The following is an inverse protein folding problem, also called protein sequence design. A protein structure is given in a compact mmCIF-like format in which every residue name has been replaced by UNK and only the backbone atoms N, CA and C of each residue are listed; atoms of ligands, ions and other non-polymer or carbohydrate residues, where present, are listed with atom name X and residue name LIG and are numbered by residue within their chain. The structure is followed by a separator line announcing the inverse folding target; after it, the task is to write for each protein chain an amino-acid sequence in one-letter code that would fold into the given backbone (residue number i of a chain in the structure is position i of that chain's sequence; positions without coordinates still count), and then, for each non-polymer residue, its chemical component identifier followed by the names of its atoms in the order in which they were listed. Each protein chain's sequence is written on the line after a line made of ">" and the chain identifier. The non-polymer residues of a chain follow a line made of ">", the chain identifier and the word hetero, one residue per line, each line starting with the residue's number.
data_IF_888288186853
#
_entry.id   IF_888288186853
#
_cell.length_a   1.000
_cell.length_b   1.000
_cell.length_c   1.000
_cell.angle_alpha   90.00
_cell.angle_beta   90.00
_cell.angle_gamma   90.00
#
_symmetry.space_group_name_H-M   'P 1'
#
loop_
_entity.id
_entity.type
_entity.pdbx_description
1 polymer ?
#
# COMPACT_ATOMS: atom_id res chain seq x y z
N UNK A 1 30.50 -20.58 2.97
CA UNK A 1 31.18 -21.73 3.38
C UNK A 1 30.67 -22.09 4.63
N UNK A 2 31.04 -21.21 5.94
CA UNK A 2 30.56 -21.23 6.93
C UNK A 2 28.76 -21.42 7.91
N UNK A 3 28.16 -21.09 6.68
CA UNK A 3 26.82 -21.05 7.10
C UNK A 3 26.24 -22.08 7.91
N UNK A 4 26.92 -23.39 7.04
CA UNK A 4 26.38 -24.92 7.43
C UNK A 4 27.16 -25.37 8.61
N UNK A 5 27.83 -24.29 9.08
CA UNK A 5 28.73 -24.85 10.66
C UNK A 5 27.58 -24.11 12.25
N UNK A 6 26.91 -23.10 11.47
CA UNK A 6 25.84 -22.45 12.39
C UNK A 6 24.59 -22.64 12.31
N UNK A 7 23.88 -22.72 11.09
CA UNK A 7 22.61 -23.57 10.69
C UNK A 7 22.14 -23.09 9.75
N UNK A 8 20.52 -23.65 9.06
CA UNK A 8 20.30 -22.88 7.82
C UNK A 8 20.36 -21.65 7.84
N UNK A 9 20.34 -21.11 6.83
CA UNK A 9 20.85 -19.18 6.97
C UNK A 9 19.23 -18.75 7.22
N UNK A 10 18.08 -19.30 6.56
CA UNK A 10 16.89 -18.45 6.75
C UNK A 10 16.14 -18.23 8.09
N UNK A 11 16.62 -18.56 8.90
CA UNK A 11 16.29 -18.15 10.67
C UNK A 11 16.26 -17.36 11.27
N UNK A 12 17.90 -16.91 11.05
CA UNK A 12 18.32 -15.54 11.82
C UNK A 12 18.30 -14.36 10.94
N UNK A 13 18.40 -13.18 12.02
CA UNK A 13 18.05 -12.02 11.23
C UNK A 13 19.86 -11.63 10.67
N UNK A 14 19.51 -10.92 9.57
CA UNK A 14 21.17 -10.70 8.64
C UNK A 14 21.95 -10.16 10.06
N UNK A 15 21.59 -9.31 11.33
CA UNK A 15 22.51 -8.51 12.20
C UNK A 15 22.83 -9.83 12.70
N UNK A 16 22.22 -10.80 13.17
CA UNK A 16 23.01 -11.68 14.27
C UNK A 16 23.85 -13.00 13.27
N UNK A 17 23.29 -13.10 11.69
CA UNK A 17 24.58 -13.65 10.96
C UNK A 17 25.56 -13.02 10.62
N UNK A 18 25.85 -12.14 10.50
CA UNK A 18 27.00 -10.76 10.36
C UNK A 18 27.79 -10.58 11.78
N UNK A 19 27.42 -11.15 12.89
CA UNK A 19 28.28 -10.94 14.26
C UNK A 19 28.54 -12.64 14.07
N UNK A 20 27.77 -13.53 13.63
CA UNK A 20 28.44 -15.07 13.53
C UNK A 20 29.35 -15.45 13.00
N UNK A 21 28.69 -14.70 11.72
CA UNK A 21 30.25 -14.97 10.46
C UNK A 21 31.95 -14.01 10.76
N UNK A 22 31.19 -13.13 11.79
CA UNK A 22 32.69 -12.12 12.04
C UNK A 22 33.19 -13.00 13.26
N UNK A 23 32.38 -13.78 13.92
CA UNK A 23 33.01 -14.39 15.19
C UNK A 23 33.63 -15.54 14.79
N UNK A 24 32.75 -16.43 13.85
CA UNK A 24 33.66 -17.30 13.33
C UNK A 24 35.23 -17.23 12.26
N UNK A 25 35.17 -16.05 11.72
CA UNK A 25 36.28 -15.58 11.14
C UNK A 25 37.62 -15.50 11.78
N UNK A 26 36.83 -14.84 12.68
CA UNK A 26 38.30 -14.00 14.49
C UNK A 26 38.61 -15.59 14.83
N UNK A 27 37.88 -16.26 15.57
CA UNK A 27 37.94 -17.46 15.71
C UNK A 27 39.02 -18.47 15.10
N UNK A 28 38.82 -18.57 13.99
CA UNK A 28 39.67 -19.09 12.94
C UNK A 28 41.41 -18.59 12.43
N UNK A 29 41.19 -17.06 12.71
CA UNK A 29 42.29 -16.58 12.19
C UNK A 29 42.94 -16.91 13.86
N UNK A 30 42.38 -17.23 15.06
CA UNK A 30 42.84 -17.27 16.34
C UNK A 30 43.44 -18.51 16.38
N UNK A 31 42.82 -19.13 15.83
CA UNK A 31 42.94 -20.40 15.92
C UNK A 31 44.60 -20.82 14.75
N UNK A 32 44.75 -20.24 13.57
CA UNK A 32 45.90 -20.69 13.06
C UNK A 32 46.84 -19.45 13.61
N UNK A 33 46.86 -18.41 14.18
CA UNK A 33 47.83 -17.87 15.34
C UNK A 33 48.35 -18.77 15.96
N UNK A 34 47.43 -19.60 16.79
CA UNK A 34 47.61 -20.47 18.00
C UNK A 34 48.31 -21.79 17.08
N UNK A 35 48.64 -21.95 16.10
CA UNK A 35 48.85 -23.18 15.87
C UNK A 35 50.50 -22.48 15.40
N UNK A 36 50.73 -21.50 14.55
CA UNK A 36 51.39 -21.13 14.24
C UNK A 36 52.55 -20.62 15.61
N UNK A 37 51.56 -20.18 16.22
CA UNK A 37 52.64 -20.05 17.50
C UNK A 37 53.49 -21.03 18.04
N UNK A 38 52.22 -22.34 18.21
CA UNK A 38 52.77 -23.79 18.96
C UNK A 38 53.71 -24.14 18.05
N UNK A 39 54.04 -24.07 17.14
CA UNK A 39 55.03 -24.58 15.83
C UNK A 39 56.30 -23.56 16.35
N UNK A 40 56.36 -22.55 16.50
CA UNK A 40 57.29 -21.75 16.49
C UNK A 40 57.58 -21.80 17.70
N UNK A 41 57.11 -21.35 19.03
CA UNK A 41 58.06 -21.83 20.19
C UNK A 41 58.14 -23.29 20.65
N UNK A 42 57.46 -24.01 20.31
CA UNK A 42 58.04 -25.55 20.07
C UNK A 42 59.31 -25.85 19.31
N UNK A 43 59.64 -25.09 18.33
CA UNK A 43 60.85 -25.12 17.57
C UNK A 43 62.17 -24.37 18.31
N UNK A 44 61.28 -23.79 18.90
CA UNK A 44 62.55 -22.54 19.97
C UNK A 44 62.76 -22.75 21.65
N UNK A 45 62.22 -24.09 21.87
CA UNK A 45 62.40 -24.38 22.97
C UNK A 45 61.65 -23.47 24.37
N UNK A 46 60.90 -22.61 23.78
CA UNK A 46 60.38 -22.21 24.98
C UNK A 46 58.61 -22.49 25.68
N UNK A 47 58.91 -23.52 26.54
CA UNK A 47 57.74 -24.51 27.21
C UNK A 47 56.50 -23.82 27.46
N UNK A 48 56.70 -22.42 27.99
CA UNK A 48 55.53 -21.86 28.84
C UNK A 48 54.58 -20.82 27.39
N UNK A 49 55.82 -20.11 26.47
CA UNK A 49 55.07 -20.24 25.30
C UNK A 49 54.41 -21.07 24.29
N UNK A 50 54.83 -22.24 24.17
CA UNK A 50 54.47 -23.20 23.65
C UNK A 50 52.99 -23.58 24.42
N UNK A 51 52.60 -23.95 25.64
CA UNK A 51 51.89 -24.25 26.77
C UNK A 51 50.74 -23.23 26.38
N UNK A 52 50.93 -21.99 26.17
CA UNK A 52 49.66 -21.08 25.96
C UNK A 52 49.52 -20.94 24.48
N UNK A 53 50.19 -20.95 23.77
CA UNK A 53 49.72 -21.39 22.48
C UNK A 53 48.65 -22.71 22.08
N UNK A 54 48.83 -23.74 22.84
CA UNK A 54 48.42 -24.91 22.99
C UNK A 54 46.96 -24.29 24.19
N UNK A 55 47.67 -23.63 24.80
CA UNK A 55 46.07 -22.81 25.79
C UNK A 55 45.12 -22.44 24.99
N UNK A 56 45.48 -22.11 23.72
CA UNK A 56 44.86 -20.60 22.74
C UNK A 56 43.86 -21.59 21.89
N UNK A 57 44.66 -22.48 21.60
CA UNK A 57 43.74 -23.86 20.65
C UNK A 57 42.85 -24.37 21.22
N UNK A 58 42.97 -25.02 22.64
CA UNK A 58 42.20 -25.18 22.98
C UNK A 58 41.13 -24.82 23.56
N UNK A 59 41.32 -23.32 24.02
CA UNK A 59 40.35 -22.13 24.57
C UNK A 59 39.77 -21.93 23.12
N UNK A 60 39.49 -21.51 21.85
CA UNK A 60 39.03 -21.44 20.28
C UNK A 60 38.39 -22.73 20.40
N UNK A 61 39.06 -23.65 20.45
CA UNK A 61 37.68 -24.71 20.16
C UNK A 61 36.66 -24.86 21.10
N UNK A 62 37.18 -24.39 22.05
CA UNK A 62 35.88 -24.67 23.44
C UNK A 62 34.60 -23.52 22.91
N UNK A 63 35.40 -22.59 22.40
CA UNK A 63 34.58 -21.52 22.08
C UNK A 63 33.65 -21.81 20.72
N UNK A 64 34.38 -22.04 19.85
CA UNK A 64 33.94 -22.96 18.62
C UNK A 64 32.67 -23.99 18.66
N UNK A 65 32.61 -24.89 19.82
CA UNK A 65 32.41 -25.59 20.33
C UNK A 65 30.39 -25.24 20.80
N UNK A 66 31.01 -23.98 21.71
CA UNK A 66 30.39 -23.24 22.66
C UNK A 66 29.42 -22.65 21.59
N UNK A 67 30.08 -22.10 20.75
CA UNK A 67 28.76 -21.50 19.50
C UNK A 67 28.17 -22.71 19.05
N UNK A 68 28.32 -23.58 18.15
CA UNK A 68 27.67 -24.54 17.48
C UNK A 68 26.88 -24.85 18.84
N UNK A 69 26.91 -25.58 19.88
CA UNK A 69 26.15 -26.28 20.47
C UNK A 69 24.82 -25.17 21.51
N UNK A 70 25.37 -24.32 22.29
CA UNK A 70 24.67 -23.11 22.98
C UNK A 70 23.73 -21.99 21.60
N UNK A 71 24.44 -21.74 20.72
CA UNK A 71 24.08 -20.38 19.61
C UNK A 71 24.33 -19.25 20.67
N UNK A 72 24.95 -19.35 21.96
CA UNK A 72 25.34 -17.89 22.51
C UNK A 72 26.54 -17.31 22.33
N UNK A 73 26.32 -16.86 21.12
CA UNK A 73 27.64 -15.96 20.56
C UNK A 73 28.38 -15.00 21.20
N UNK A 74 27.73 -14.31 22.71
CA UNK A 74 28.37 -13.49 23.53
C UNK A 74 28.71 -14.28 24.54
N UNK A 75 28.74 -15.59 24.71
CA UNK A 75 29.62 -16.28 25.01
C UNK A 75 30.90 -16.81 24.39
N UNK A 76 30.34 -17.61 23.48
CA UNK A 76 31.67 -17.22 22.51
C UNK A 76 32.79 -16.72 22.39
N UNK A 77 32.55 -15.76 22.51
CA UNK A 77 33.61 -14.32 22.33
C UNK A 77 34.29 -14.45 23.64
N UNK A 78 33.82 -14.80 24.51
CA UNK A 78 34.60 -14.12 25.93
C UNK A 78 35.36 -15.30 26.09
N UNK A 79 34.98 -16.57 25.57
CA UNK A 79 35.88 -17.82 25.57
C UNK A 79 36.94 -17.54 24.69
N UNK A 80 36.88 -17.12 23.56
CA UNK A 80 37.98 -16.56 23.07
C UNK A 80 39.06 -15.48 23.07
N UNK A 81 38.19 -14.60 23.61
CA UNK A 81 39.04 -13.24 23.86
C UNK A 81 39.83 -13.45 25.07
N UNK A 82 39.31 -14.35 26.13
CA UNK A 82 40.13 -15.08 27.19
C UNK A 82 41.48 -15.39 26.62
N UNK A 83 41.35 -16.59 25.99
CA UNK A 83 42.41 -16.99 24.73
C UNK A 83 43.36 -16.53 24.44
N UNK A 84 42.99 -15.40 23.28
CA UNK A 84 43.67 -14.39 23.36
C UNK A 84 44.88 -13.59 24.31
N UNK A 85 44.14 -12.88 24.89
CA UNK A 85 44.41 -12.13 25.94
C UNK A 85 45.64 -12.84 26.73
N UNK A 86 44.83 -13.81 27.24
CA UNK A 86 45.70 -15.15 27.85
C UNK A 86 47.36 -15.51 27.19
N UNK A 87 47.40 -15.76 26.10
CA UNK A 87 48.31 -16.06 25.27
C UNK A 87 49.32 -14.44 24.92
N UNK A 88 48.31 -13.22 24.36
CA UNK A 88 49.16 -12.32 24.04
C UNK A 88 49.60 -11.56 25.09
N UNK A 89 49.43 -11.88 26.74
CA UNK A 89 49.64 -11.16 27.37
C UNK A 89 50.78 -11.58 27.98
N UNK A 90 51.06 -13.20 27.73
CA UNK A 90 52.28 -14.00 27.89
C UNK A 90 53.41 -13.61 27.11
N UNK A 91 53.21 -13.75 25.92
CA UNK A 91 53.98 -13.09 24.62
C UNK A 91 54.74 -12.17 25.17
N UNK A 92 54.15 -11.23 25.64
CA UNK A 92 54.61 -9.64 25.73
C UNK A 92 55.25 -9.40 26.79
N UNK A 93 54.82 -10.42 28.22
CA UNK A 93 55.34 -10.26 29.37
C UNK A 93 56.77 -11.53 29.10
N UNK A 94 57.04 -12.34 28.10
CA UNK A 94 57.96 -12.95 28.39
C UNK A 94 59.23 -12.56 27.43
N UNK A 95 58.92 -11.36 26.84
CA UNK A 95 59.76 -10.53 25.18
C UNK A 95 60.22 -9.41 26.13
N UNK A 96 60.14 -9.09 27.68
CA UNK A 96 60.57 -7.80 27.74
C UNK A 96 59.93 -7.07 28.64
N UNK A 97 58.25 -7.56 28.74
CA UNK A 97 57.46 -6.60 29.14
C UNK A 97 56.85 -5.43 28.18
N UNK A 98 55.93 -4.68 28.49
CA UNK A 98 54.89 -4.05 27.42
C UNK A 98 55.96 -2.91 26.98
N UNK A 99 56.83 -2.61 27.60
CA UNK A 99 57.99 -1.35 26.65
C UNK A 99 58.87 -1.79 26.20
N UNK A 100 59.44 -3.11 26.55
CA UNK A 100 60.83 -3.38 25.36
C UNK A 100 60.19 -4.26 24.68
N UNK A 101 58.98 -4.86 24.73
CA UNK A 101 58.79 -5.90 24.12
C UNK A 101 58.47 -6.12 22.64
N UNK A 102 59.16 -6.82 21.53
CA UNK A 102 58.63 -6.33 20.05
C UNK A 102 57.84 -7.24 19.88
N UNK A 103 56.51 -7.28 21.14
CA UNK A 103 55.29 -8.42 20.45
C UNK A 103 54.11 -7.16 21.07
N UNK A 104 54.74 -5.92 21.74
CA UNK A 104 53.70 -4.90 22.45
C UNK A 104 52.49 -4.44 21.61
N UNK A 105 52.83 -4.71 20.63
CA UNK A 105 51.43 -3.94 19.38
C UNK A 105 50.89 -5.35 19.37
N UNK A 106 50.94 -6.52 19.85
CA UNK A 106 49.67 -7.07 19.79
C UNK A 106 48.26 -6.80 20.92
N UNK A 107 49.37 -6.28 21.84
CA UNK A 107 47.83 -5.38 22.28
C UNK A 107 47.09 -4.39 22.13
N UNK A 108 47.26 -3.49 21.18
CA UNK A 108 46.39 -2.74 20.64
C UNK A 108 45.40 -3.60 19.51
N UNK A 109 46.41 -4.51 18.98
CA UNK A 109 45.50 -5.36 17.60
C UNK A 109 44.37 -6.36 18.45
N UNK A 110 44.36 -6.50 19.32
CA UNK A 110 43.68 -7.06 20.62
C UNK A 110 42.16 -6.19 20.73
N UNK A 111 42.37 -4.45 21.33
CA UNK A 111 41.64 -3.90 21.26
C UNK A 111 41.06 -3.60 19.71
N UNK A 112 41.17 -3.59 18.91
CA UNK A 112 40.65 -3.29 17.67
C UNK A 112 39.96 -4.56 17.43
N UNK A 113 40.61 -6.02 17.51
CA UNK A 113 39.66 -7.02 17.07
C UNK A 113 38.57 -7.47 18.50
N UNK A 114 38.62 -7.03 19.47
CA UNK A 114 37.48 -6.58 20.56
C UNK A 114 36.17 -5.21 19.73
N UNK A 115 36.51 -4.82 19.43
CA UNK A 115 35.56 -3.52 18.74
C UNK A 115 35.25 -3.90 17.77
N UNK A 116 35.53 -4.78 16.53
CA UNK A 116 35.42 -5.38 15.57
C UNK A 116 34.23 -6.85 15.55
N UNK A 117 34.37 -7.39 16.68
CA UNK A 117 34.07 -8.46 16.46
C UNK A 117 32.59 -8.57 18.01
N UNK A 118 32.72 -7.75 18.97
CA UNK A 118 31.95 -7.89 19.70
C UNK A 118 31.08 -6.49 19.78
N UNK A 119 30.27 -6.36 21.05
CA UNK A 119 29.53 -5.27 21.02
C UNK A 119 29.93 -4.51 21.90
N UNK A 120 29.74 -3.24 21.93
CA UNK A 120 30.68 -1.89 22.47
C UNK A 120 30.89 -2.38 23.82
N UNK A 121 29.93 -2.73 24.88
CA UNK A 121 30.07 -2.70 26.39
C UNK A 121 31.27 -3.87 26.63
N UNK A 122 31.10 -5.06 25.99
CA UNK A 122 31.91 -6.31 25.98
C UNK A 122 33.35 -5.51 25.65
N UNK A 123 33.54 -5.00 24.27
CA UNK A 123 35.11 -4.36 24.15
C UNK A 123 35.45 -3.44 24.87
N UNK A 124 34.63 -2.67 25.55
CA UNK A 124 35.51 -1.79 26.31
C UNK A 124 36.06 -2.55 27.48
N UNK A 125 35.23 -3.50 28.32
CA UNK A 125 35.52 -4.37 29.23
C UNK A 125 36.53 -4.93 29.26
N UNK A 126 37.08 -6.16 27.97
CA UNK A 126 38.07 -6.28 27.31
C UNK A 126 39.49 -5.63 27.24
N UNK A 127 39.25 -4.16 26.73
CA UNK A 127 39.88 -3.09 25.91
C UNK A 127 40.70 -2.57 27.60
N UNK A 128 39.51 -1.94 28.84
CA UNK A 128 40.25 -1.51 30.13
C UNK A 128 41.20 -2.80 30.41
N UNK A 129 40.75 -4.19 30.32
CA UNK A 129 41.70 -5.09 31.01
C UNK A 129 43.35 -5.28 30.27
N UNK A 130 43.08 -4.74 29.04
CA UNK A 130 44.58 -4.68 28.60
C UNK A 130 44.71 -3.78 28.52
N UNK A 131 44.72 -2.03 29.22
CA UNK A 131 45.22 -1.19 29.37
C UNK A 131 45.71 -1.59 31.34
N UNK A 132 45.14 -1.84 31.68
CA UNK A 132 45.31 -2.21 33.22
C UNK A 132 46.49 -3.22 32.97
N UNK A 133 46.67 -4.52 32.52
CA UNK A 133 47.96 -5.11 32.08
C UNK A 133 48.69 -4.22 32.02
N UNK A 134 48.95 -3.55 30.41
CA UNK A 134 49.57 -3.17 30.21
C UNK A 134 49.96 -1.45 31.18
N UNK A 135 49.51 -0.89 31.89
CA UNK A 135 49.80 -0.43 33.01
C UNK A 135 50.49 -0.73 33.64
N UNK A 136 50.07 -1.81 34.25
CA UNK A 136 50.73 -2.57 35.34
C UNK A 136 52.51 -3.59 35.19
N UNK A 137 52.36 -3.53 33.72
CA UNK A 137 53.68 -3.89 33.36
C UNK A 137 54.70 -3.10 33.30
N UNK A 138 54.02 -1.68 32.70
CA UNK A 138 54.96 -0.34 33.24
C UNK A 138 55.06 -0.25 34.02
N UNK A 139 54.17 -0.14 34.99
CA UNK A 139 54.60 0.34 36.49
C UNK A 139 55.87 -0.67 37.21
N UNK A 140 55.70 -2.10 37.11
CA UNK A 140 57.07 -2.52 37.25
C UNK A 140 58.51 -2.34 36.58
N UNK A 141 58.10 -1.96 35.05
CA UNK A 141 59.10 -2.30 34.88
C UNK A 141 60.00 -0.75 34.96
N UNK A 142 59.44 0.14 35.10
CA UNK A 142 59.74 1.61 36.09
C UNK A 142 60.53 1.46 37.18
N UNK A 143 59.57 0.18 38.17
CA UNK A 143 59.80 0.15 39.39
C UNK A 143 61.33 -0.89 39.50
N UNK A 144 61.73 -1.34 38.25
CA UNK A 144 63.18 -1.54 38.24
C UNK A 144 63.17 -3.25 38.52
N UNK A 145 61.44 -3.63 37.66
CA UNK A 145 61.80 -5.26 37.51
C UNK A 145 61.89 -5.74 36.22
N UNK A 146 62.74 -6.69 36.32
CA UNK A 146 63.53 -6.88 35.38
C UNK A 146 62.52 -8.01 34.48
N UNK A 147 61.72 -8.03 33.44
CA UNK A 147 60.98 -8.90 33.00
C UNK A 147 61.83 -10.13 31.82
N UNK A 148 61.24 -11.53 31.67
CA UNK A 148 62.27 -12.34 31.12
C UNK A 148 62.28 -12.01 29.82
N UNK A 149 63.44 -12.35 28.97
CA UNK A 149 63.36 -12.27 27.85
C UNK A 149 63.98 -13.08 26.76
N UNK A 150 63.52 -13.56 25.79
CA UNK A 150 63.39 -14.62 24.55
C UNK A 150 64.48 -14.70 23.89
N UNK A 151 65.75 -15.62 24.65
CA UNK A 151 67.02 -16.04 24.16
C UNK A 151 66.81 -16.63 22.79
N UNK A 152 67.01 -15.65 21.38
CA UNK A 152 66.74 -16.48 20.33
C UNK A 152 68.75 -16.00 19.39
N UNK A 153 68.42 -17.05 18.33
CA UNK A 153 70.00 -17.29 17.87
C UNK A 153 69.92 -15.59 16.81
N UNK A 154 70.82 -15.22 16.60
CA UNK A 154 71.05 -13.34 15.87
C UNK A 154 70.17 -13.33 14.72
N UNK A 155 70.17 -14.55 13.84
CA UNK A 155 69.02 -14.47 12.72
C UNK A 155 67.43 -14.73 13.03
N UNK A 156 67.30 -15.58 14.36
CA UNK A 156 65.80 -16.14 14.52
C UNK A 156 65.22 -14.86 15.33
N UNK A 157 66.37 -13.60 15.83
CA UNK A 157 65.96 -12.57 16.45
C UNK A 157 65.84 -11.47 15.36
N UNK A 158 66.17 -11.28 14.22
CA UNK A 158 65.90 -10.39 13.25
C UNK A 158 64.47 -10.63 13.08
N UNK A 159 64.34 -11.87 12.40
CA UNK A 159 62.79 -12.30 12.01
C UNK A 159 61.70 -12.28 13.53
N UNK A 160 62.06 -11.90 14.36
CA UNK A 160 61.16 -11.92 15.63
C UNK A 160 60.88 -10.05 15.71
N UNK A 161 61.61 -9.63 15.77
CA UNK A 161 61.96 -8.15 15.49
C UNK A 161 60.76 -7.47 14.60
N UNK A 162 61.08 -7.87 13.40
CA UNK A 162 60.66 -7.39 12.30
C UNK A 162 58.99 -8.31 12.34
N UNK A 163 58.61 -9.21 12.51
CA UNK A 163 57.73 -10.32 12.54
C UNK A 163 56.85 -9.50 13.65
N UNK A 164 57.28 -9.62 15.19
CA UNK A 164 56.84 -8.64 16.32
C UNK A 164 55.84 -7.51 16.52
N UNK A 165 56.75 -6.61 15.19
CA UNK A 165 56.25 -5.25 15.17
C UNK A 165 55.37 -5.09 14.13
N UNK A 166 56.13 -5.39 12.66
CA UNK A 166 55.20 -5.11 11.28
C UNK A 166 53.76 -6.05 11.05
N UNK A 167 53.70 -7.25 11.81
CA UNK A 167 52.45 -8.19 11.30
C UNK A 167 51.13 -7.43 12.21
N UNK A 168 51.44 -7.40 13.11
CA UNK A 168 49.90 -7.26 14.23
C UNK A 168 49.86 -5.14 13.54
N UNK A 169 50.84 -4.60 13.39
CA UNK A 169 50.08 -3.21 12.55
C UNK A 169 50.02 -3.23 10.64
N UNK A 170 50.24 -4.43 10.74
CA UNK A 170 49.56 -4.42 8.86
C UNK A 170 48.18 -4.83 9.11
N UNK A 171 48.43 -5.69 10.25
CA UNK A 171 46.73 -6.26 10.45
C UNK A 171 45.49 -5.09 11.08
N UNK A 172 46.00 -4.40 12.08
CA UNK A 172 45.36 -3.03 12.53
C UNK A 172 45.10 -2.35 11.32
N UNK A 173 46.32 -1.98 10.25
CA UNK A 173 45.61 -1.11 9.13
C UNK A 173 45.04 -2.38 8.23
N UNK A 174 44.61 -3.47 8.29
CA UNK A 174 43.37 -4.04 7.39
C UNK A 174 42.13 -4.35 8.22
N UNK A 175 42.23 -4.20 9.56
CA UNK A 175 41.24 -3.92 10.45
C UNK A 175 40.48 -2.49 10.16
N UNK A 176 40.76 -1.56 10.37
CA UNK A 176 40.76 -0.43 9.86
C UNK A 176 40.28 -0.03 8.62
N UNK A 177 40.64 -0.48 7.60
CA UNK A 177 40.70 -0.27 5.81
C UNK A 177 39.12 -1.14 6.14
N UNK A 178 38.85 -2.03 6.50
CA UNK A 178 37.50 -2.55 7.16
C UNK A 178 36.03 -1.75 7.59
N UNK A 179 36.82 -1.49 8.33
CA UNK A 179 35.84 -0.32 9.60
C UNK A 179 35.75 0.42 8.49
N UNK A 180 36.35 1.33 8.37
CA UNK A 180 36.46 2.34 6.86
C UNK A 180 35.38 2.31 6.06
N UNK A 181 35.60 1.48 5.13
CA UNK A 181 34.79 1.05 4.14
C UNK A 181 33.54 0.78 4.63
N UNK A 182 33.41 0.20 5.71
CA UNK A 182 31.66 -0.39 6.72
C UNK A 182 31.33 1.08 7.21
N UNK A 183 31.64 1.76 7.68
CA UNK A 183 31.16 3.58 8.18
C UNK A 183 30.64 3.84 6.53
N UNK A 184 31.69 4.24 5.32
CA UNK A 184 31.35 4.44 4.28
C UNK A 184 29.75 4.12 3.84
N UNK A 185 29.99 2.85 4.00
CA UNK A 185 28.64 2.07 3.53
C UNK A 185 27.06 2.19 4.09
N UNK A 186 27.52 2.10 5.62
CA UNK A 186 26.65 2.49 6.57
C UNK A 186 25.95 3.89 5.94
N UNK A 187 26.60 5.22 6.13
CA UNK A 187 26.93 6.54 5.76
C UNK A 187 25.76 6.64 4.34
N UNK A 188 26.49 6.39 3.51
CA UNK A 188 26.01 5.92 2.44
C UNK A 188 24.81 5.53 2.02
N UNK A 189 23.92 4.50 2.94
CA UNK A 189 23.27 3.86 3.16
C UNK A 189 21.98 5.02 4.00
N UNK A 190 22.29 5.89 4.62
CA UNK A 190 21.49 6.53 5.62
C UNK A 190 21.24 7.59 4.64
N UNK A 191 21.98 8.28 3.57
CA UNK A 191 22.07 9.35 3.00
C UNK A 191 20.91 9.37 2.18
N UNK A 192 21.11 8.34 1.36
CA UNK A 192 20.11 7.36 0.54
C UNK A 192 18.76 7.24 0.87
N UNK A 193 18.60 6.79 2.13
CA UNK A 193 16.90 6.25 2.80
C UNK A 193 16.60 8.00 3.09
N UNK A 194 17.64 9.13 3.41
CA UNK A 194 17.20 10.18 3.81
C UNK A 194 16.47 10.54 2.29
N UNK A 195 17.47 10.87 1.41
CA UNK A 195 16.64 11.17 0.20
C UNK A 195 15.35 10.66 -0.41
N UNK A 196 15.40 9.32 -0.42
CA UNK A 196 14.53 8.94 -0.70
C UNK A 196 12.94 9.16 0.50
N UNK A 197 13.25 9.43 1.88
CA UNK A 197 12.39 9.91 2.45
C UNK A 197 11.21 11.51 2.31
N UNK A 198 12.75 11.98 1.50
CA UNK A 198 12.47 13.72 1.74
C UNK A 198 11.47 13.43 0.07
N UNK A 199 12.21 12.94 -1.00
CA UNK A 199 11.24 12.64 -2.08
C UNK A 199 9.58 12.04 -1.48
N UNK A 200 9.83 11.09 -1.31
CA UNK A 200 8.28 10.92 -0.95
C UNK A 200 6.76 11.75 0.35
N UNK A 201 7.81 12.32 0.96
CA UNK A 201 7.35 13.37 1.63
C UNK A 201 7.05 14.39 0.74
N UNK A 202 7.67 14.93 0.20
CA UNK A 202 7.30 15.67 -1.33
C UNK A 202 5.98 15.24 -1.85
N UNK A 203 6.57 14.18 -2.72
CA UNK A 203 4.82 13.54 -3.05
C UNK A 203 3.60 13.23 -2.28
N UNK A 204 3.78 13.04 -1.23
CA UNK A 204 2.57 13.21 -0.50
C UNK A 204 2.29 14.49 -0.32
N UNK A 205 2.90 15.31 0.17
CA UNK A 205 2.82 16.85 -0.03
C UNK A 205 2.00 17.36 -1.38
N UNK A 206 2.59 16.91 -2.55
CA UNK A 206 1.71 17.04 -3.86
C UNK A 206 0.60 16.24 -3.88
N UNK A 207 0.30 15.29 -3.40
CA UNK A 207 -1.00 14.49 -3.48
C UNK A 207 -1.70 15.51 -2.30
N UNK A 208 -1.69 15.46 -1.46
CA UNK A 208 -2.50 16.63 -0.38
C UNK A 208 -2.95 17.46 -0.80
N UNK A 209 -2.34 18.20 -1.56
CA UNK A 209 -2.70 19.78 -2.63
C UNK A 209 -3.58 19.03 -3.76
N UNK A 210 -3.27 17.74 -4.25
CA UNK A 210 -3.96 17.40 -5.56
C UNK A 210 -5.67 17.16 -4.92
N UNK A 211 -5.35 16.05 -3.52
CA UNK A 211 -6.57 16.11 -2.88
C UNK A 211 -7.82 17.14 -2.62
N UNK A 212 -7.17 18.56 -2.05
CA UNK A 212 -7.92 19.35 -1.42
C UNK A 212 -8.65 19.95 -2.72
N UNK A 213 -8.12 19.97 -4.11
CA UNK A 213 -8.50 20.39 -5.65
C UNK A 213 -9.43 19.39 -5.78
N UNK A 214 -9.38 17.96 -5.46
CA UNK A 214 -10.47 17.44 -6.00
C UNK A 214 -11.83 17.65 -5.12
N UNK A 215 -11.69 17.89 -3.61
CA UNK A 215 -12.37 17.92 -2.91
C UNK A 215 -13.41 19.29 -3.38
N UNK A 216 -12.61 20.56 -3.20
CA UNK A 216 -13.49 21.73 -3.74
C UNK A 216 -13.93 21.74 -5.10
N UNK A 217 -13.52 20.63 -6.60
CA UNK A 217 -14.22 20.05 -7.58
C UNK A 217 -15.74 19.52 -7.21
N UNK A 218 -15.59 18.06 -6.11
CA UNK A 218 -16.74 17.19 -5.30
C UNK A 218 -17.69 18.41 -4.92
N UNK A 219 -17.28 19.23 -4.04
CA UNK A 219 -18.22 20.13 -3.54
C UNK A 219 -18.45 20.98 -4.29
N UNK A 220 -18.23 21.84 -5.85
CA UNK A 220 -19.06 22.25 -6.83
C UNK A 220 -19.70 21.13 -7.03
N UNK A 221 -19.11 19.69 -8.06
CA UNK A 221 -20.07 19.04 -8.54
C UNK A 221 -21.80 18.62 -7.54
N UNK A 222 -21.43 18.73 -5.85
CA UNK A 222 -22.83 18.36 -5.14
C UNK A 222 -23.81 19.53 -5.42
N UNK A 223 -22.92 21.00 -4.94
CA UNK A 223 -24.03 22.03 -5.66
C UNK A 223 -24.75 21.92 -7.28
N UNK A 224 -24.04 21.38 -7.93
CA UNK A 224 -24.47 21.57 -9.52
C UNK A 224 -25.69 20.34 -9.25
N UNK A 225 -25.49 19.23 -8.56
CA UNK A 225 -26.59 18.18 -8.56
C UNK A 225 -27.80 19.01 -7.63
N UNK A 226 -27.48 19.71 -6.52
CA UNK A 226 -28.63 20.06 -5.93
C UNK A 226 -29.65 21.46 -6.86
N UNK A 227 -28.88 21.83 -7.51
CA UNK A 227 -29.59 22.81 -8.33
C UNK A 227 -30.56 21.98 -9.53
N UNK A 228 -29.72 20.97 -10.34
CA UNK A 228 -30.51 19.75 -11.03
C UNK A 228 -31.75 19.04 -10.03
N UNK A 229 -31.46 18.91 -8.78
CA UNK A 229 -32.79 18.09 -7.88
C UNK A 229 -33.70 19.27 -7.99
N UNK A 230 -33.60 20.67 -7.59
CA UNK A 230 -34.38 21.89 -7.85
C UNK A 230 -34.79 22.03 -8.63
N UNK A 231 -34.59 21.96 -10.17
CA UNK A 231 -35.19 22.53 -11.27
C UNK A 231 -35.83 20.76 -11.91
N UNK A 232 -35.80 19.37 -11.36
CA UNK A 232 -36.62 18.57 -11.27
C UNK A 232 -37.74 18.41 -10.64
N UNK A 233 -37.69 18.65 -9.56
CA UNK A 233 -38.58 19.51 -8.82
C UNK A 233 -39.82 20.14 -9.18
N UNK A 234 -39.74 21.54 -9.45
CA UNK A 234 -40.24 22.48 -10.11
C UNK A 234 -40.96 21.76 -11.49
N UNK A 235 -40.55 21.35 -12.13
CA UNK A 235 -40.94 20.77 -13.38
C UNK A 235 -41.71 19.30 -13.12
N UNK A 236 -41.44 18.77 -11.99
CA UNK A 236 -42.43 17.60 -11.61
C UNK A 236 -43.71 18.71 -11.13
N UNK A 237 -43.86 19.48 -10.28
CA UNK A 237 -44.47 20.41 -9.80
C UNK A 237 -45.52 21.24 -10.84
N UNK A 238 -45.03 21.64 -11.59
CA UNK A 238 -45.44 21.51 -13.61
C UNK A 238 -45.95 20.55 -13.62
N UNK A 239 -45.29 19.71 -14.13
CA UNK A 239 -46.16 18.58 -14.75
C UNK A 239 -47.44 18.00 -13.87
N UNK A 240 -47.32 17.94 -12.49
CA UNK A 240 -48.24 17.46 -11.77
C UNK A 240 -49.86 18.81 -12.06
N UNK A 241 -49.51 19.78 -12.15
CA UNK A 241 -50.42 21.24 -12.43
C UNK A 241 -50.93 20.87 -13.31
N UNK A 242 -50.23 19.98 -14.28
CA UNK A 242 -50.40 20.57 -15.91
C UNK A 242 -51.59 19.10 -16.36
N UNK A 243 -51.45 17.85 -15.54
CA UNK A 243 -51.56 16.88 -15.42
C UNK A 243 -53.14 16.92 -14.99
N UNK A 244 -53.07 17.51 -14.02
CA UNK A 244 -54.88 18.38 -13.09
C UNK A 244 -55.63 18.95 -13.81
N UNK A 245 -55.20 19.94 -14.90
CA UNK A 245 -55.76 20.59 -15.43
C UNK A 245 -56.06 19.76 -16.86
N UNK A 246 -55.22 18.97 -17.54
CA UNK A 246 -56.12 17.86 -18.44
C UNK A 246 -56.70 17.12 -18.13
N UNK A 247 -57.00 16.53 -16.62
CA UNK A 247 -58.18 16.02 -16.04
C UNK A 247 -59.45 16.73 -15.94
N UNK A 248 -59.23 18.42 -15.55
CA UNK A 248 -60.26 18.49 -15.86
C UNK A 248 -60.78 19.13 -17.45
N UNK A 249 -60.07 19.30 -17.87
CA UNK A 249 -60.28 19.69 -19.42
C UNK A 249 -61.45 18.47 -19.95
N UNK A 250 -60.43 17.15 -19.55
CA UNK A 250 -61.36 15.98 -19.70
C UNK A 250 -62.43 15.45 -19.37
N UNK A 251 -62.67 15.90 -18.27
CA UNK A 251 -63.79 16.03 -17.71
C UNK A 251 -64.76 16.89 -18.30
N UNK A 252 -64.46 18.16 -18.53
CA UNK A 252 -65.61 19.14 -19.24
C UNK A 252 -65.53 18.99 -20.62
N UNK A 253 -64.57 17.91 -21.36
CA UNK A 253 -65.07 17.27 -22.72
C UNK A 253 -66.24 16.15 -22.83
N UNK A 254 -65.95 15.33 -21.79
CA UNK A 254 -66.87 14.07 -21.40
C UNK A 254 -68.29 15.11 -20.95
N UNK A 255 -68.45 15.20 -20.15
CA UNK A 255 -69.51 16.83 -20.05
C UNK A 255 -70.28 17.43 -20.97
N UNK A 256 -69.32 17.96 -22.35
CA UNK A 256 -69.99 18.24 -23.43
C UNK A 256 -69.92 17.30 -24.63
N UNK A 257 -69.60 16.24 -24.22
CA UNK A 257 -69.99 15.44 -25.29
C UNK A 257 -70.89 14.31 -24.91
N UNK A 258 -71.53 14.32 -23.45
CA UNK A 258 -72.76 13.85 -23.05
C UNK A 258 -73.98 14.65 -23.76
N UNK A 259 -73.94 16.33 -23.82
CA UNK A 259 -74.81 17.23 -23.59
C UNK A 259 -74.98 17.14 -25.15
N UNK A 260 -73.77 17.44 -26.29
CA UNK A 260 -74.19 16.60 -27.32
C UNK A 260 -74.98 15.37 -27.98
N UNK A 261 -74.53 14.39 -27.24
CA UNK A 261 -75.36 13.25 -27.23
C UNK A 261 -76.88 13.42 -27.27
N UNK A 262 -77.00 13.99 -25.53
CA UNK A 262 -78.73 14.88 -25.29
C UNK A 262 -79.09 15.36 -26.68
N UNK A 263 -78.42 16.51 -27.18
CA UNK A 263 -79.13 17.20 -28.07
C UNK A 263 -79.10 16.50 -29.18
N UNK A 264 -78.46 15.32 -29.94
CA UNK A 264 -78.37 14.53 -31.24
C UNK A 264 -79.66 13.42 -30.90
N UNK A 265 -79.91 13.44 -29.89
CA UNK A 265 -81.43 12.44 -29.43
C UNK A 265 -82.35 13.17 -29.68
N UNK A 266 -82.54 14.63 -29.24
CA UNK A 266 -83.69 15.35 -29.38
C UNK A 266 -83.95 15.54 -30.90
N UNK A 267 -82.87 15.61 -31.12
CA UNK A 267 -82.79 16.41 -32.88
C UNK A 267 -83.19 15.25 -34.34
N UNK A 268 -82.61 13.82 -33.44
CA UNK A 268 -83.15 12.50 -33.77
C UNK A 268 -84.75 13.03 -34.02
N UNK A 269 -84.97 12.85 -32.37
CA UNK A 269 -86.64 13.02 -31.93
C UNK A 269 -87.63 13.40 -33.11
N UNK A 270 -87.17 14.96 -33.07
CA UNK A 270 -87.74 15.84 -33.49
C UNK A 270 -87.76 16.09 -35.12
N UNK A 271 -86.42 15.33 -35.88
CA UNK A 271 -86.76 14.79 -37.41
C UNK A 271 -87.59 13.54 -37.67
N UNK A 272 -88.04 12.81 -36.61
CA UNK A 272 -88.90 11.74 -36.62
C UNK A 272 -90.16 11.98 -36.99
N UNK A 273 -90.86 12.91 -35.71
CA UNK A 273 -91.79 13.90 -35.84
C UNK A 273 -92.05 14.78 -37.40
N UNK A 274 -91.23 15.56 -37.89
CA UNK A 274 -91.49 15.97 -39.12
C UNK A 274 -91.69 15.40 -40.48
N UNK A 275 -90.83 13.99 -40.12
CA UNK A 275 -90.92 12.45 -41.45
C UNK A 275 -92.72 12.35 -41.20
N UNK A 276 -92.64 12.48 -39.79
CA UNK A 276 -94.83 11.84 -39.59
C UNK A 276 -95.51 12.95 -39.68
N UNK A 277 -94.90 14.42 -39.64
CA UNK A 277 -95.79 15.57 -40.30
C UNK A 277 -95.48 16.03 -41.67
N UNK A 278 -94.98 15.32 -42.51
CA UNK A 278 -94.25 15.22 -43.95
C UNK A 278 -95.80 14.12 -44.52
N UNK A 279 -95.59 12.72 -43.76
CA UNK A 279 -96.63 11.82 -44.30
C UNK A 279 -98.63 12.07 -44.33
N UNK A 280 -98.38 13.05 -43.22
CA UNK A 280 -99.42 13.53 -42.95
C UNK A 280 -99.97 14.83 -44.06
N UNK A 281 -99.26 15.28 -44.34
CA UNK A 281 -99.40 16.24 -45.40
C UNK A 281 -99.32 16.02 -46.95
N UNK A 282 -98.38 14.55 -47.28
CA UNK A 282 -98.89 13.75 -48.41
C UNK A 282 -100.33 13.66 -48.15
N UNK A 283 -100.41 12.77 -47.35
CA UNK A 283 -102.12 12.27 -47.17
C UNK A 283 -103.23 13.17 -47.44
N UNK A 284 -103.27 14.60 -47.09
CA UNK A 284 -104.12 15.38 -47.12
C UNK A 284 -104.17 16.01 -48.48
N UNK A 285 -102.95 15.89 -49.20
CA UNK A 285 -102.89 16.38 -50.57
C UNK A 285 -103.55 15.45 -51.41
N UNK A 286 -102.90 13.81 -51.34
CA UNK A 286 -104.01 13.17 -52.07
C UNK A 286 -105.54 12.88 -51.84
N UNK A 287 -106.15 13.49 -51.10
CA UNK A 287 -107.61 13.59 -50.23
C UNK A 287 -107.71 15.17 -51.33
N UNK A 288 -107.40 15.96 -51.20
CA UNK A 288 -108.20 16.92 -52.27
C UNK A 288 -108.03 17.23 -53.77
N UNK A 289 -106.60 15.87 -54.17
CA UNK A 289 -106.48 15.52 -55.64
C UNK A 289 -108.15 14.79 -55.61
N UNK A 290 -108.38 13.59 -54.74
CA UNK A 290 -109.44 13.34 -55.16
C UNK A 290 -110.88 13.82 -55.38
N UNK A 291 -111.08 14.68 -54.23
CA UNK A 291 -111.94 15.70 -54.22
C UNK A 291 -112.23 16.61 -55.44
N UNK A 292 -110.71 16.70 -56.12
CA UNK A 292 -111.33 17.61 -57.12
C UNK A 292 -111.55 17.08 -58.45
N UNK A 293 -111.02 15.79 -58.85
CA UNK A 293 -111.27 15.07 -59.23
C UNK A 293 -113.05 14.23 -59.68
N UNK A 294 -113.36 14.13 -58.37
CA UNK A 294 -115.10 14.29 -57.72
C UNK A 294 -116.04 15.49 -58.55
N UNK A 295 -115.06 16.46 -58.49
CA UNK A 295 -115.85 17.87 -58.19
C UNK A 295 -115.78 18.03 -60.14
N UNK A 296 -114.89 17.64 -61.07
CA UNK A 296 -115.07 17.89 -62.18
C UNK A 296 -115.76 16.65 -63.03
N UNK A 297 -115.95 15.54 -62.36
CA UNK A 297 -117.32 15.01 -63.18
C UNK A 297 -118.45 15.38 -63.13
N UNK A 298 -119.09 15.96 -62.20
CA UNK A 298 -120.28 16.92 -61.16
C UNK A 298 -120.09 17.78 -62.20
N UNK A 299 -119.24 18.64 -62.95
CA UNK A 299 -119.35 19.67 -63.71
C UNK A 299 -119.56 19.39 -64.84
N UNK A 300 -119.14 18.29 -65.54
CA UNK A 300 -119.31 18.11 -67.03
C UNK A 300 -120.77 17.36 -67.34
N UNK A 301 -121.51 16.64 -66.12
CA UNK A 301 -122.84 16.09 -66.09
C UNK A 301 -123.71 17.27 -65.75
N UNK A 302 -123.87 18.48 -65.29
CA UNK A 302 -124.43 19.59 -65.50
C UNK A 302 -124.58 20.00 -66.69
N UNK A 303 -124.09 19.90 -67.30
CA UNK A 303 -123.91 21.18 -68.41
C UNK A 303 -124.19 20.21 -69.87
N UNK A 304 -124.82 19.14 -69.62
CA UNK A 304 -125.82 18.60 -71.26
C UNK A 304 -127.06 18.79 -70.87
N UNK A 305 -127.97 18.80 -70.00
CA UNK A 305 -129.22 19.29 -69.15
C UNK A 305 -129.54 20.70 -69.62
N UNK A 306 -128.90 21.28 -70.09
CA UNK A 306 -129.45 23.30 -69.99
C UNK A 306 -130.40 22.76 -71.51
N UNK A 307 -130.77 22.16 -72.37
CA UNK A 307 -131.29 22.31 -73.73
C UNK A 307 -133.27 22.23 -73.32
N UNK A 308 -133.35 21.91 -72.03
CA UNK A 308 -134.52 20.86 -71.76
C UNK A 308 -135.74 21.82 -71.36
N UNK A 309 -134.96 22.54 -70.20
CA UNK A 309 -136.11 23.59 -69.30
C UNK A 309 -136.57 24.75 -70.20
N UNK A 310 -136.18 25.14 -71.24
CA UNK A 310 -137.07 26.64 -71.65
C UNK A 310 -137.95 26.47 -72.39
N UNK A 311 -138.34 24.99 -72.94
CA UNK A 311 -139.47 24.66 -73.68
C UNK A 311 -140.92 24.56 -72.98
N UNK A 312 -140.74 24.52 -71.50
CA UNK A 312 -141.65 24.01 -70.47
C UNK A 312 -142.31 24.94 -70.06
N UNK A 313 -141.91 26.75 -69.77
CA UNK A 313 -142.19 27.96 -69.19
C UNK A 313 -143.14 28.69 -70.05
N UNK A 314 -143.28 28.09 -71.32
CA UNK A 314 -144.33 28.79 -71.80
C UNK A 314 -145.84 28.82 -71.90
N UNK A 315 -146.09 27.93 -71.26
CA UNK A 315 -147.65 26.74 -70.93
C UNK A 315 -148.98 27.30 -70.02
N UNK A 316 -147.98 27.97 -69.11
CA UNK A 316 -148.99 28.22 -67.76
C UNK A 316 -148.80 29.36 -67.18
N UNK A 317 -149.04 30.71 -67.43
CA UNK A 317 -150.74 31.02 -66.95
C UNK A 317 -150.97 32.63 -67.46
N UNK A 318 -152.10 32.72 -68.56
CA UNK A 318 -153.19 32.78 -68.46
C UNK A 318 -153.76 33.66 -66.77
#
# INVERSE_FOLDING_TARGET
>A
MWHNLINNAQSLSRNTLRKAEITAVFTVVALVVGLYSAVKWQSNGHALLFLTSVLLIAIEVIGLVVLRFTKQITLALNIGFLGMVVHAVNIIYQSGGIVDSTQAFWAPLLIVAFYLSASRAMALTWSIGILLVAGVMTYLHTSGFSFPTIALSASKQNVEIWSGMLLPLCVICFAQSFTAKQKESAIHRAEKAMKESALQAEKASQGEKRMDGMLVTVNASVKELDEVIHQVNTQSSQLNSNVQSLGMNSASQASAAEEMSQQLEQLSSFTQESVNFMEQVIGQTDAIKQQAESSSEMLNASTERLPILIIVTKKLCL
#
